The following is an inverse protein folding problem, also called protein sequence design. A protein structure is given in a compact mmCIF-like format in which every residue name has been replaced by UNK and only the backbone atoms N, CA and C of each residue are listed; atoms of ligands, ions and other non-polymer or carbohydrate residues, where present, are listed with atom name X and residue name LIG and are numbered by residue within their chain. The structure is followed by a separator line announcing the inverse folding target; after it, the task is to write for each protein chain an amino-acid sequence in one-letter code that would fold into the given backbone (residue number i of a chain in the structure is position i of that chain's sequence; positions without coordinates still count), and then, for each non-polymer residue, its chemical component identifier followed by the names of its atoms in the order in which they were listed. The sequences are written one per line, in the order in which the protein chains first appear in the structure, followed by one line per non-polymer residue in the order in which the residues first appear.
data_IF_443868264109
#
_entry.id   IF_443868264109
#
_cell.length_a   1.000
_cell.length_b   1.000
_cell.length_c   1.000
_cell.angle_alpha   90.00
_cell.angle_beta   90.00
_cell.angle_gamma   90.00
#
_symmetry.space_group_name_H-M   'P 1'
#
loop_
_entity.id
_entity.type
_entity.pdbx_description
1 polymer ?
#
# COMPACT_ATOMS: atom_id res chain seq x y z
N UNK A 1 -12.43 21.18 -0.10
CA UNK A 1 -11.39 20.22 -0.86
C UNK A 1 -11.94 18.87 0.15
N UNK A 2 -12.19 17.85 -1.03
CA UNK A 2 -12.66 16.85 -0.83
C UNK A 2 -11.77 15.78 -0.63
N UNK A 3 -11.44 14.89 0.59
CA UNK A 3 -10.63 14.09 0.83
C UNK A 3 -10.91 12.13 0.96
N UNK A 4 -10.82 11.51 0.57
CA UNK A 4 -11.40 10.15 0.31
C UNK A 4 -10.36 9.42 0.73
N UNK A 5 -10.75 8.48 1.77
CA UNK A 5 -10.01 7.09 2.40
C UNK A 5 -10.71 6.19 2.19
N UNK A 6 -9.81 5.15 1.69
CA UNK A 6 -10.61 3.99 1.55
C UNK A 6 -9.59 3.04 2.18
N UNK A 7 -9.96 2.26 3.35
CA UNK A 7 -8.99 1.35 3.43
C UNK A 7 -8.99 0.03 2.80
N UNK A 8 -7.91 -0.49 2.26
CA UNK A 8 -7.64 -1.38 2.06
C UNK A 8 -7.49 -2.76 2.12
N UNK A 9 -6.99 -2.51 3.62
CA UNK A 9 -6.55 -3.77 4.43
C UNK A 9 -6.50 -3.11 5.88
N UNK A 10 -6.96 -3.78 7.10
CA UNK A 10 -6.49 -3.38 8.16
C UNK A 10 -6.75 -4.97 9.04
N UNK A 11 -6.58 -4.68 10.28
CA UNK A 11 -6.42 -6.13 11.45
C UNK A 11 -8.06 -6.71 11.31
N UNK A 12 -8.92 -5.62 11.31
CA UNK A 12 -10.29 -6.54 11.52
C UNK A 12 -10.82 -6.52 9.77
N UNK A 13 -11.94 -7.45 10.15
CA UNK A 13 -12.67 -7.89 8.99
C UNK A 13 -14.13 -6.56 8.59
N UNK A 14 -14.38 -6.46 7.41
CA UNK A 14 -15.41 -5.50 7.18
C UNK A 14 -16.40 -6.05 7.76
N UNK A 15 -17.41 -5.47 8.01
CA UNK A 15 -19.18 -5.47 8.30
C UNK A 15 -19.90 -6.67 7.72
N UNK A 16 -19.34 -6.85 6.58
CA UNK A 16 -20.11 -7.64 5.70
C UNK A 16 -18.93 -9.16 5.02
N UNK A 17 -18.00 -9.00 6.04
CA UNK A 17 -16.63 -9.92 5.67
C UNK A 17 -16.33 -10.77 4.40
N UNK A 18 -16.20 -9.43 3.11
CA UNK A 18 -16.70 -9.84 2.27
C UNK A 18 -15.00 -9.29 1.27
N UNK A 19 -14.26 -8.57 2.54
CA UNK A 19 -13.23 -8.45 2.27
C UNK A 19 -11.92 -9.29 3.05
N UNK A 20 -10.86 -9.39 2.88
CA UNK A 20 -9.51 -9.96 3.01
C UNK A 20 -9.16 -9.01 4.55
N UNK A 21 -8.35 -9.66 5.30
CA UNK A 21 -8.39 -8.37 6.54
C UNK A 21 -6.20 -9.44 7.51
N UNK A 22 -6.22 -8.64 7.71
CA UNK A 22 -4.68 -9.52 8.34
C UNK A 22 -4.46 -7.93 9.28
N UNK A 23 -3.16 -8.37 9.94
CA UNK A 23 -2.16 -7.64 10.55
C UNK A 23 -1.48 -6.69 10.15
N UNK A 24 -1.76 -5.70 9.60
CA UNK A 24 -1.21 -4.78 8.79
C UNK A 24 -2.20 -3.33 8.16
N UNK A 25 -1.32 -2.43 7.45
CA UNK A 25 -2.28 -1.39 6.87
C UNK A 25 -2.11 -1.19 5.13
N UNK A 26 -2.71 -1.08 4.54
CA UNK A 26 -3.24 0.16 3.58
C UNK A 26 -4.50 0.18 2.97
N UNK A 27 -4.27 1.84 2.51
CA UNK A 27 -5.31 3.02 2.36
C UNK A 27 -4.74 3.15 0.99
N UNK A 28 -6.48 3.42 -0.45
CA UNK A 28 -6.55 4.24 -1.23
C UNK A 28 -6.65 5.17 -0.82
N UNK A 29 -6.18 6.33 -1.24
CA UNK A 29 -6.36 7.93 -1.16
C UNK A 29 -6.20 8.54 -2.17
N UNK A 30 -7.74 9.22 -2.09
CA UNK A 30 -8.15 10.33 -3.26
C UNK A 30 -7.78 12.12 -2.54
N UNK A 31 -7.02 12.55 -2.97
CA UNK A 31 -6.99 14.44 -2.33
C UNK A 31 -6.41 15.12 -3.66
N UNK A 32 -7.11 16.12 -3.53
CA UNK A 32 -6.69 17.31 -4.78
C UNK A 32 -6.48 16.86 -6.02
N UNK A 33 -7.13 16.22 -6.52
CA UNK A 33 -7.40 15.53 -7.95
C UNK A 33 -5.98 14.04 -8.17
N UNK A 34 -5.08 13.68 -7.12
CA UNK A 34 -4.61 12.48 -6.65
C UNK A 34 -4.84 11.36 -6.25
N UNK A 35 -4.18 10.36 -6.81
CA UNK A 35 -4.38 8.76 -5.88
C UNK A 35 -3.13 8.19 -5.16
N UNK A 36 -3.00 7.87 -3.76
CA UNK A 36 -1.72 7.25 -3.54
C UNK A 36 -2.17 6.30 -2.72
N UNK A 37 -1.44 5.27 -2.95
CA UNK A 37 -0.96 4.53 -1.86
C UNK A 37 -0.38 4.83 -0.38
N UNK A 38 -0.90 4.24 0.55
CA UNK A 38 -0.19 4.68 1.23
C UNK A 38 -0.07 2.99 2.22
N UNK A 39 0.92 2.49 2.77
CA UNK A 39 0.92 1.39 2.92
C UNK A 39 0.49 -0.11 2.17
N UNK A 40 1.37 -1.30 1.92
CA UNK A 40 0.86 -2.14 1.45
C UNK A 40 0.48 -3.76 1.99
N UNK A 41 0.18 -3.27 3.53
CA UNK A 41 0.00 -4.40 4.55
C UNK A 41 1.09 -5.51 4.49
N UNK A 42 0.93 -6.95 4.85
CA UNK A 42 1.82 -7.61 5.05
C UNK A 42 1.88 -8.74 3.58
N UNK A 43 0.71 -9.20 3.15
CA UNK A 43 0.94 -10.10 2.22
C UNK A 43 0.78 -9.87 0.80
N UNK A 44 0.19 -8.41 0.73
CA UNK A 44 -0.17 -8.15 -0.33
C UNK A 44 -1.93 -8.60 -0.99
N UNK A 45 -2.72 -8.93 -0.21
CA UNK A 45 -3.87 -9.00 -0.34
C UNK A 45 -4.66 -7.74 -0.28
N UNK A 46 -4.34 -6.58 0.20
CA UNK A 46 -4.78 -5.20 -0.22
C UNK A 46 -4.99 -5.10 -1.98
N UNK A 47 -4.53 -5.93 -2.58
CA UNK A 47 -4.87 -5.80 -3.79
C UNK A 47 -6.07 -6.58 -4.52
N UNK A 48 -6.21 -7.25 -3.94
CA UNK A 48 -7.60 -8.15 -4.05
C UNK A 48 -8.54 -7.49 -3.88
N UNK A 49 -8.33 -6.67 -2.33
CA UNK A 49 -9.68 -6.08 -1.74
C UNK A 49 -10.05 -4.70 -2.67
N UNK A 50 -8.80 -4.21 -3.30
CA UNK A 50 -8.64 -2.99 -3.87
C UNK A 50 -9.57 -3.20 -5.33
N UNK A 51 -9.78 -4.61 -5.70
CA UNK A 51 -10.06 -5.10 -7.10
C UNK A 51 -11.80 -4.95 -6.56
N UNK A 52 -11.88 -5.42 -5.41
CA UNK A 52 -13.05 -5.73 -4.99
C UNK A 52 -14.08 -4.37 -4.46
N UNK A 53 -13.50 -3.29 -4.32
CA UNK A 53 -13.52 -2.11 -3.94
C UNK A 53 -13.74 -1.41 -5.01
N UNK A 54 -13.30 -1.78 -6.33
CA UNK A 54 -13.60 -1.22 -7.76
C UNK A 54 -12.21 -0.10 -7.74
N UNK A 55 -10.79 0.10 -7.13
CA UNK A 55 -9.94 1.14 -6.88
C UNK A 55 -8.83 0.31 -7.50
N UNK A 56 -8.48 1.00 -9.11
CA UNK A 56 -7.29 1.01 -9.90
C UNK A 56 -6.45 1.11 -9.37
N UNK A 57 -5.38 0.04 -9.48
CA UNK A 57 -4.15 0.39 -8.20
C UNK A 57 -2.98 0.73 -9.48
N UNK A 58 -3.27 0.66 -11.11
CA UNK A 58 -2.12 1.60 -12.08
C UNK A 58 -2.55 2.33 -12.08
N UNK A 59 -3.55 3.54 -11.82
CA UNK A 59 -4.01 5.16 -11.41
C UNK A 59 -2.94 5.51 -10.15
N UNK A 60 -2.51 5.01 -9.80
CA UNK A 60 -1.85 5.68 -8.74
C UNK A 60 -0.67 6.74 -9.09
N UNK A 61 -0.59 8.02 -8.77
CA UNK A 61 0.37 9.20 -8.85
C UNK A 61 1.43 8.65 -7.68
N UNK A 62 1.57 8.62 -7.02
CA UNK A 62 2.95 7.65 -6.09
C UNK A 62 2.14 6.89 -4.93
N UNK A 63 3.04 6.05 -4.48
CA UNK A 63 2.96 5.30 -3.42
C UNK A 63 3.92 5.85 -2.40
N UNK A 64 3.44 5.52 -1.02
CA UNK A 64 3.92 6.05 0.25
C UNK A 64 4.07 4.55 1.17
N UNK A 65 5.58 4.50 1.75
CA UNK A 65 5.25 3.63 2.89
C UNK A 65 5.77 4.34 4.30
N UNK A 66 5.19 4.19 5.30
CA UNK A 66 5.52 5.24 6.18
C UNK A 66 6.26 4.44 6.95
N UNK A 67 6.52 3.02 7.47
CA UNK A 67 8.19 2.86 7.99
C UNK A 67 8.58 0.99 7.35
N UNK A 68 9.14 0.63 7.17
CA UNK A 68 9.78 -0.97 7.05
C UNK A 68 9.29 -1.67 7.51
N UNK A 69 8.14 -1.81 8.77
CA UNK A 69 8.00 -2.96 9.40
C UNK A 69 7.08 -3.87 8.22
N UNK A 70 7.22 -5.21 8.63
CA UNK A 70 6.76 -6.02 7.40
C UNK A 70 5.25 -6.04 7.66
N UNK A 71 4.49 -5.47 8.55
CA UNK A 71 2.97 -5.43 8.14
C UNK A 71 2.66 -4.04 7.50
N UNK A 72 3.74 -3.12 7.20
CA UNK A 72 2.94 -2.00 6.28
C UNK A 72 4.30 -2.32 4.74
N UNK A 73 4.72 -2.85 4.45
CA UNK A 73 5.44 -3.27 3.04
C UNK A 73 6.04 -4.23 2.88
N UNK A 74 5.31 -5.38 3.43
CA UNK A 74 5.24 -7.03 3.21
C UNK A 74 4.83 -7.01 1.80
N UNK A 75 3.53 -6.04 1.65
CA UNK A 75 2.90 -6.90 -0.13
C UNK A 75 3.73 -5.75 -0.87
N UNK A 76 4.64 -5.25 -0.93
CA UNK A 76 5.57 -4.54 -1.91
C UNK A 76 5.61 -4.57 -2.70
N UNK A 77 6.78 -6.42 -2.50
CA UNK A 77 7.35 -7.00 -3.57
C UNK A 77 6.19 -7.50 -4.66
N UNK A 78 4.86 -8.22 -4.34
CA UNK A 78 3.55 -8.61 -4.67
C UNK A 78 3.13 -7.54 -5.80
N UNK A 79 2.82 -6.26 -4.93
CA UNK A 79 2.08 -4.74 -5.59
C UNK A 79 3.18 -4.71 -6.95
N UNK A 80 4.74 -4.71 -7.04
CA UNK A 80 5.33 -4.05 -8.16
C UNK A 80 5.46 -4.84 -8.91
N UNK A 81 4.98 -6.24 -8.65
CA UNK A 81 5.00 -7.62 -9.87
C UNK A 81 3.31 -7.42 -10.56
N UNK A 82 2.25 -6.97 -9.99
CA UNK A 82 0.51 -7.34 -10.47
C UNK A 82 0.49 -5.83 -11.06
N UNK A 83 1.34 -4.98 -10.64
CA UNK A 83 1.18 -3.16 -11.70
C UNK A 83 1.79 -2.91 -12.88
N UNK A 84 1.26 -2.61 -13.89
CA UNK A 84 1.07 -2.30 -14.87
C UNK A 84 2.18 -1.30 -15.29
N UNK A 85 2.23 -0.47 -14.16
CA UNK A 85 2.60 0.78 -14.03
C UNK A 85 3.62 1.07 -12.52
N UNK A 86 4.76 1.12 -12.23
CA UNK A 86 4.97 1.65 -11.29
C UNK A 86 5.11 3.19 -10.92
N UNK A 87 3.90 3.44 -9.80
CA UNK A 87 4.04 4.61 -9.69
C UNK A 87 5.53 5.30 -8.61
N UNK A 88 6.27 6.28 -8.86
CA UNK A 88 6.98 6.97 -7.93
C UNK A 88 6.86 6.26 -5.93
N UNK A 89 7.69 5.70 -5.46
CA UNK A 89 7.72 5.65 -4.41
C UNK A 89 8.44 6.66 -3.67
N UNK A 90 7.35 6.97 -2.80
CA UNK A 90 7.44 7.99 -1.42
C UNK A 90 7.95 7.49 -0.20
N UNK A 91 9.48 7.35 0.68
CA UNK A 91 10.01 6.97 1.61
C UNK A 91 10.45 8.01 3.00
N UNK A 92 10.48 7.48 4.43
CA UNK A 92 10.90 8.56 5.42
C UNK A 92 12.43 8.02 4.96
N UNK A 93 13.62 9.37 5.23
CA UNK A 93 14.64 9.21 5.14
C UNK A 93 15.51 7.75 5.76
N UNK A 94 14.71 7.94 7.34
CA UNK A 94 14.77 6.66 8.48
C UNK A 94 14.99 5.76 7.71
N UNK A 95 13.65 5.06 7.00
CA UNK A 95 13.37 4.08 6.56
C UNK A 95 14.74 3.24 5.25
N UNK A 96 15.49 4.18 4.73
CA UNK A 96 16.96 4.39 4.42
C UNK A 96 18.00 3.61 5.30
N UNK A 97 17.90 3.92 6.35
CA UNK A 97 19.46 3.74 7.40
C UNK A 97 19.56 2.47 7.26
N UNK A 98 18.94 1.28 7.13
CA UNK A 98 18.52 -0.10 7.07
C UNK A 98 19.17 -0.94 5.57
N UNK A 99 19.10 -0.22 5.21
CA UNK A 99 19.56 -0.21 3.51
C UNK A 99 20.91 -0.70 3.49
N UNK A 100 21.75 0.56 4.16
CA UNK A 100 23.18 0.76 3.36
C UNK A 100 24.17 -0.13 3.93
N UNK A 101 23.65 -1.26 4.05
CA UNK A 101 24.39 -2.13 5.31
C UNK A 101 24.46 -3.82 4.26
N UNK A 102 23.65 -3.91 3.56
CA UNK A 102 23.47 -5.11 2.77
C UNK A 102 23.61 -5.73 1.71
N UNK A 103 23.83 -4.23 0.70
CA UNK A 103 25.04 -4.05 -0.83
C UNK A 103 26.85 -3.42 -0.09
N UNK A 104 27.25 -4.65 -0.15
CA UNK A 104 28.05 -4.49 -0.04
C UNK A 104 28.70 -5.11 -1.26
N UNK A 105 29.21 -5.16 -2.01
CA UNK A 105 29.45 -6.26 -2.60
C UNK A 105 31.20 -7.04 -2.47
#
# INVERSE_FOLDING_TARGET
MEIKITTLIENNTDDKGQLLFEHGLSLYIEADGKKFLFDTGQSGDFIENAKSLSKNLNELDFCIISHGHYDHSGGFVKFVNEIGKFPPLIVGEESQKGLTYQYTL
#
